data_IF_569508956762
#
_entry.id   IF_569508956762
#
_cell.length_a   1.000
_cell.length_b   1.000
_cell.length_c   1.000
_cell.angle_alpha   90.00
_cell.angle_beta   90.00
_cell.angle_gamma   90.00
#
_symmetry.space_group_name_H-M   'P 1'
#
loop_
_entity.id
_entity.type
_entity.pdbx_description
1 polymer ?
#
# COMPACT_ATOMS: atom_id res chain seq x y z
N UNK A 1 24.41 -50.39 7.80
CA UNK A 1 24.02 -49.25 7.53
C UNK A 1 23.71 -48.18 8.32
N UNK A 2 24.45 -47.62 9.39
CA UNK A 2 23.88 -46.86 10.41
C UNK A 2 23.11 -45.47 9.75
N UNK A 3 22.34 -45.29 10.15
CA UNK A 3 21.67 -44.15 10.15
C UNK A 3 21.93 -43.07 10.83
N UNK A 4 22.65 -41.69 9.66
CA UNK A 4 22.79 -40.44 11.03
C UNK A 4 21.84 -39.81 11.81
N UNK A 5 22.07 -39.51 12.88
CA UNK A 5 21.64 -38.59 13.49
C UNK A 5 20.88 -37.32 12.74
N UNK A 6 19.41 -36.98 12.14
CA UNK A 6 19.00 -35.92 11.31
C UNK A 6 19.31 -34.92 12.82
N UNK A 7 19.66 -33.73 12.76
CA UNK A 7 20.24 -32.40 13.11
C UNK A 7 19.06 -31.79 13.57
N UNK A 8 18.94 -31.42 14.70
CA UNK A 8 17.70 -30.86 15.49
C UNK A 8 17.24 -29.51 14.30
N UNK A 9 15.88 -28.90 14.35
CA UNK A 9 15.48 -28.06 13.39
C UNK A 9 15.51 -26.85 13.52
N UNK A 10 16.21 -26.38 14.95
CA UNK A 10 16.73 -25.48 15.46
C UNK A 10 18.40 -25.01 14.82
N UNK A 11 19.04 -25.44 14.53
CA UNK A 11 20.15 -26.05 14.00
C UNK A 11 20.32 -25.28 12.67
N UNK A 12 19.42 -25.66 11.99
CA UNK A 12 19.31 -25.19 10.47
C UNK A 12 19.26 -24.19 9.93
N UNK A 13 20.52 -23.23 9.26
CA UNK A 13 20.19 -22.27 8.40
C UNK A 13 18.49 -21.70 8.00
N UNK A 14 18.30 -20.45 8.42
CA UNK A 14 17.33 -20.06 8.64
C UNK A 14 16.26 -20.13 6.72
N UNK A 15 16.81 -20.48 5.83
CA UNK A 15 16.40 -20.37 4.64
C UNK A 15 16.06 -21.64 4.73
N UNK A 16 16.81 -22.77 5.24
CA UNK A 16 16.62 -24.05 4.80
C UNK A 16 14.99 -25.07 6.00
N UNK A 17 14.82 -23.43 6.97
CA UNK A 17 14.01 -24.38 8.18
C UNK A 17 12.78 -24.25 7.23
N UNK A 18 11.64 -25.16 7.14
CA UNK A 18 10.19 -25.05 6.81
C UNK A 18 9.72 -24.31 7.61
N UNK A 19 8.94 -23.30 7.13
CA UNK A 19 7.85 -22.51 7.65
C UNK A 19 6.92 -23.36 8.47
N UNK A 20 6.52 -23.14 10.00
CA UNK A 20 5.60 -23.66 10.33
C UNK A 20 4.19 -23.98 9.51
N UNK A 21 3.88 -24.46 9.38
CA UNK A 21 2.37 -24.54 8.82
C UNK A 21 1.20 -24.31 10.20
N UNK A 22 1.49 -23.39 10.49
CA UNK A 22 0.38 -22.54 11.62
C UNK A 22 -0.69 -22.86 10.76
N UNK A 23 -1.55 -23.56 10.94
CA UNK A 23 -3.22 -23.41 10.74
C UNK A 23 -3.83 -22.26 11.73
N UNK A 24 -3.36 -21.21 11.25
CA UNK A 24 -3.82 -20.31 12.08
C UNK A 24 -6.01 -20.54 11.22
N UNK A 25 -6.42 -20.90 12.36
CA UNK A 25 -7.60 -21.41 11.97
C UNK A 25 -8.60 -19.70 11.80
N UNK A 26 -8.93 -19.23 10.74
CA UNK A 26 -9.31 -18.43 10.50
C UNK A 26 -10.09 -17.36 10.81
N UNK A 27 -10.64 -17.50 12.16
CA UNK A 27 -10.80 -17.01 13.22
C UNK A 27 -12.85 -17.33 12.64
N UNK A 28 -14.08 -16.35 13.06
CA UNK A 28 -15.40 -16.32 12.95
C UNK A 28 -15.66 -16.13 11.15
N UNK A 29 -16.63 -16.61 10.80
CA UNK A 29 -17.20 -16.06 9.58
C UNK A 29 -17.21 -14.70 8.99
N UNK A 30 -17.08 -13.72 10.15
CA UNK A 30 -17.02 -12.27 10.40
C UNK A 30 -16.12 -11.71 9.95
N UNK A 31 -14.65 -12.52 10.88
CA UNK A 31 -13.14 -12.48 10.51
C UNK A 31 -13.01 -13.12 9.47
N UNK A 32 -12.83 -13.84 8.93
CA UNK A 32 -12.98 -14.34 7.38
C UNK A 32 -13.31 -13.45 6.11
N UNK A 33 -14.57 -13.12 6.66
CA UNK A 33 -15.07 -11.77 5.48
C UNK A 33 -14.25 -10.60 5.61
N UNK A 34 -13.67 -9.78 6.25
CA UNK A 34 -13.13 -8.63 6.60
C UNK A 34 -11.53 -8.81 6.38
N UNK A 35 -11.03 -10.28 6.04
CA UNK A 35 -9.54 -10.72 6.04
C UNK A 35 -9.12 -10.15 5.37
N UNK A 36 -7.69 -9.89 4.98
CA UNK A 36 -7.00 -9.80 3.68
C UNK A 36 -7.19 -11.11 3.01
N UNK A 37 -7.74 -12.07 3.33
CA UNK A 37 -7.64 -13.37 2.29
C UNK A 37 -8.31 -13.17 1.90
N UNK A 38 -9.76 -12.60 2.18
CA UNK A 38 -11.49 -12.54 1.00
C UNK A 38 -11.24 -11.78 -0.27
N UNK A 39 -10.52 -12.29 -1.01
CA UNK A 39 -10.48 -11.62 -2.05
C UNK A 39 -11.72 -11.17 -3.11
N UNK A 40 -12.95 -11.24 -2.83
CA UNK A 40 -14.16 -11.14 -3.21
C UNK A 40 -14.39 -10.09 -2.05
N UNK A 41 -14.47 -9.84 -1.22
CA UNK A 41 -14.88 -8.48 -0.42
C UNK A 41 -13.85 -7.59 -0.71
N UNK A 42 -12.60 -7.47 -1.01
CA UNK A 42 -11.29 -6.77 -1.29
C UNK A 42 -11.76 -6.38 -2.44
N UNK A 43 -12.15 -6.88 -3.15
CA UNK A 43 -11.88 -6.92 -4.72
C UNK A 43 -10.30 -6.01 -5.66
N UNK A 44 -9.60 -6.49 -4.91
CA UNK A 44 -8.07 -6.51 -6.09
C UNK A 44 -8.19 -7.38 -6.65
N UNK A 45 -8.50 -6.71 -7.85
CA UNK A 45 -8.23 -7.58 -9.25
C UNK A 45 -6.91 -7.31 -9.59
N UNK A 46 -6.05 -8.08 -9.34
CA UNK A 46 -4.96 -8.19 -9.63
C UNK A 46 -4.89 -8.84 -11.38
N UNK A 47 -4.59 -7.38 -11.94
CA UNK A 47 -4.62 -7.76 -13.00
C UNK A 47 -3.25 -8.15 -13.90
N UNK A 48 -3.23 -9.17 -14.65
CA UNK A 48 -1.91 -10.36 -14.74
C UNK A 48 -1.31 -8.94 -15.60
N UNK A 49 0.03 -9.07 -15.37
CA UNK A 49 1.11 -7.93 -15.59
C UNK A 49 0.90 -7.04 -17.41
N UNK A 50 0.16 -6.95 -18.39
CA UNK A 50 0.32 -6.53 -19.64
C UNK A 50 0.20 -4.94 -20.00
N UNK A 51 0.78 -4.13 -19.10
CA UNK A 51 0.48 -2.60 -19.07
C UNK A 51 -0.17 -1.82 -20.62
N UNK A 52 0.10 -2.86 -21.67
CA UNK A 52 0.05 -2.01 -23.19
C UNK A 52 -0.96 -2.97 -23.54
N UNK A 53 -0.95 -4.74 -23.05
CA UNK A 53 -2.18 -5.00 -23.39
C UNK A 53 -3.46 -5.96 -23.27
N UNK A 54 -3.96 -4.95 -21.83
CA UNK A 54 -5.03 -5.35 -21.07
C UNK A 54 -5.68 -4.62 -21.74
N UNK A 55 -7.37 -5.21 -21.65
CA UNK A 55 -8.58 -4.20 -21.53
C UNK A 55 -8.56 -3.12 -20.18
N UNK A 56 -8.35 -2.10 -20.74
CA UNK A 56 -8.34 -0.68 -19.88
C UNK A 56 -10.11 -1.07 -19.43
N UNK A 57 -10.51 -0.76 -18.37
CA UNK A 57 -11.82 -0.28 -17.79
C UNK A 57 -11.97 1.20 -17.65
N UNK A 58 -13.30 1.65 -18.14
CA UNK A 58 -13.67 3.15 -17.44
C UNK A 58 -13.13 3.88 -16.09
N UNK A 59 -12.70 3.19 -15.22
CA UNK A 59 -12.14 3.66 -14.05
C UNK A 59 -10.84 4.45 -14.25
N UNK A 60 -9.74 3.05 -14.89
CA UNK A 60 -8.79 3.11 -15.49
C UNK A 60 -8.32 4.48 -16.26
N UNK A 61 -9.24 4.57 -17.18
CA UNK A 61 -8.95 5.29 -17.86
C UNK A 61 -9.21 7.18 -17.42
N UNK A 62 -9.76 7.20 -16.60
CA UNK A 62 -10.21 7.84 -15.47
C UNK A 62 -9.30 8.85 -14.58
N UNK A 63 -8.77 7.54 -14.21
CA UNK A 63 -7.13 7.76 -13.26
C UNK A 63 -6.39 7.88 -14.46
N UNK A 64 -5.97 7.49 -15.96
CA UNK A 64 -4.63 7.82 -16.38
C UNK A 64 -5.18 9.24 -17.02
N UNK A 65 -6.41 9.94 -17.02
CA UNK A 65 -6.89 11.25 -17.72
C UNK A 65 -6.34 12.44 -16.59
N UNK A 66 -6.92 11.86 -15.10
CA UNK A 66 -6.68 12.68 -14.54
C UNK A 66 -5.27 13.31 -14.17
N UNK A 67 -4.42 11.99 -13.93
CA UNK A 67 -2.84 12.32 -13.59
C UNK A 67 -2.13 12.93 -14.75
N UNK A 68 -2.78 12.22 -16.12
CA UNK A 68 -2.16 13.31 -17.57
C UNK A 68 -2.21 14.72 -17.30
N UNK A 69 -3.53 15.34 -16.92
CA UNK A 69 -4.05 16.96 -16.73
C UNK A 69 -3.12 17.33 -15.46
N UNK A 70 -3.11 16.83 -14.28
CA UNK A 70 -2.22 17.26 -13.80
C UNK A 70 -0.87 17.25 -13.81
N UNK A 71 0.43 16.60 -14.58
CA UNK A 71 1.03 16.40 -15.21
C UNK A 71 1.22 17.49 -16.14
N UNK A 72 0.85 17.59 -17.08
CA UNK A 72 0.87 19.03 -18.07
C UNK A 72 0.39 19.94 -17.72
N UNK A 73 -0.75 20.47 -16.26
CA UNK A 73 -0.73 21.16 -15.70
C UNK A 73 0.42 21.45 -14.97
N UNK A 74 1.15 21.33 -14.23
CA UNK A 74 2.36 21.20 -13.77
C UNK A 74 3.55 21.87 -14.71
N UNK A 75 3.41 21.56 -16.00
CA UNK A 75 4.21 22.13 -17.01
C UNK A 75 4.26 23.94 -16.96
N UNK A 76 3.08 24.32 -16.67
CA UNK A 76 2.89 25.96 -16.37
C UNK A 76 3.09 26.66 -15.30
N UNK A 77 3.49 25.59 -14.06
CA UNK A 77 3.85 26.11 -12.95
C UNK A 77 5.16 26.92 -12.73
N UNK A 78 6.37 27.32 -13.97
CA UNK A 78 7.02 28.18 -14.19
C UNK A 78 6.42 29.31 -14.30
N UNK A 79 5.19 29.74 -15.25
CA UNK A 79 4.84 30.88 -15.73
C UNK A 79 3.51 31.66 -14.69
N UNK A 80 3.70 30.56 -13.60
CA UNK A 80 2.65 31.20 -12.74
C UNK A 80 3.01 32.00 -11.02
N UNK A 81 4.22 31.38 -11.15
CA UNK A 81 5.11 31.29 -9.82
C UNK A 81 4.74 32.89 -8.67
N UNK A 82 4.87 31.93 -7.98
CA UNK A 82 4.82 33.46 -6.87
C UNK A 82 4.98 33.27 -5.34
N UNK A 83 5.87 33.69 -4.40
CA UNK A 83 6.25 33.30 -3.34
C UNK A 83 5.48 32.57 -2.46
N UNK A 84 3.66 33.69 -2.38
CA UNK A 84 2.60 32.76 -1.90
C UNK A 84 2.16 31.49 -2.20
N UNK A 85 1.76 31.75 -3.46
CA UNK A 85 1.95 29.91 -3.94
C UNK A 85 3.26 29.16 -3.80
N UNK A 86 4.42 29.30 -3.85
CA UNK A 86 4.91 28.69 -3.48
C UNK A 86 5.05 28.02 -1.88
N UNK A 87 4.35 28.83 -0.74
CA UNK A 87 4.53 28.15 0.24
C UNK A 87 3.25 28.10 0.67
N UNK A 88 2.25 27.79 0.10
CA UNK A 88 0.50 27.40 -0.16
C UNK A 88 1.18 25.55 -0.50
N UNK A 89 1.88 25.78 -1.20
CA UNK A 89 2.62 24.38 -1.91
C UNK A 89 3.32 24.03 -0.70
N UNK A 90 4.45 24.38 -0.29
CA UNK A 90 5.23 23.68 1.06
C UNK A 90 4.18 23.04 2.48
N UNK A 91 3.34 23.92 2.53
CA UNK A 91 2.44 24.07 3.53
C UNK A 91 1.52 22.61 3.24
N UNK A 92 1.12 22.74 2.06
CA UNK A 92 0.20 21.79 1.53
C UNK A 92 0.86 20.64 1.58
N UNK A 93 1.57 20.32 0.84
CA UNK A 93 2.91 19.00 0.86
C UNK A 93 3.12 18.65 2.44
N UNK A 94 3.63 19.45 3.24
CA UNK A 94 3.88 18.98 4.62
C UNK A 94 2.41 18.40 5.14
N UNK A 95 1.19 18.87 5.30
CA UNK A 95 0.40 18.66 5.68
C UNK A 95 -0.61 17.09 5.23
N UNK A 96 -0.30 17.16 3.82
CA UNK A 96 -1.34 15.59 3.31
C UNK A 96 -0.09 14.68 2.80
N UNK A 97 1.53 15.30 2.72
CA UNK A 97 2.46 14.09 2.12
C UNK A 97 2.96 13.94 3.70
N UNK A 98 3.50 14.54 4.71
CA UNK A 98 4.35 14.11 5.64
C UNK A 98 3.27 13.65 6.68
N UNK A 99 2.15 14.94 6.93
CA UNK A 99 1.68 14.32 8.12
C UNK A 99 0.10 13.36 7.83
N UNK A 100 -0.48 13.50 5.98
CA UNK A 100 -1.62 12.49 6.25
C UNK A 100 -0.47 11.35 5.72
N UNK A 101 0.33 11.47 4.80
CA UNK A 101 0.64 9.74 4.07
C UNK A 101 1.40 9.23 4.97
N UNK A 102 2.71 9.93 5.78
CA UNK A 102 3.75 8.98 5.71
C UNK A 102 3.45 9.14 7.46
N UNK A 103 2.87 10.13 8.25
CA UNK A 103 2.73 9.79 9.47
C UNK A 103 1.42 8.99 9.96
N UNK A 104 0.08 9.28 8.88
CA UNK A 104 -0.73 8.59 9.20
C UNK A 104 -1.19 7.68 8.44
N UNK A 105 -1.51 7.20 7.53
CA UNK A 105 -1.78 6.37 6.86
C UNK A 105 -0.44 5.17 6.66
N UNK A 106 0.64 5.66 6.50
CA UNK A 106 1.29 4.39 6.55
C UNK A 106 1.57 4.12 8.10
N UNK A 107 2.32 5.12 9.37
CA UNK A 107 2.96 4.94 10.30
C UNK A 107 2.12 4.22 11.56
N UNK A 108 0.89 5.44 11.21
CA UNK A 108 -0.08 4.83 11.97
C UNK A 108 -1.54 4.10 12.03
N UNK A 109 -1.90 3.73 10.84
CA UNK A 109 -2.84 2.97 10.55
C UNK A 109 -2.67 1.86 9.33
N UNK A 110 -1.15 1.66 9.24
CA UNK A 110 -0.76 0.71 8.30
C UNK A 110 0.31 -0.53 9.25
N UNK A 111 1.20 0.58 10.01
CA UNK A 111 1.70 -0.25 11.07
C UNK A 111 1.12 -0.08 12.39
N UNK A 112 0.58 0.56 12.56
CA UNK A 112 0.05 0.85 13.77
C UNK A 112 1.33 1.50 15.39
N UNK A 113 2.57 1.68 14.27
CA UNK A 113 3.51 2.17 15.36
C UNK A 113 3.28 2.97 16.77
N UNK A 114 2.17 4.02 16.56
CA UNK A 114 1.92 4.76 17.74
C UNK A 114 0.59 4.85 18.13
N UNK A 115 -0.04 5.45 18.94
CA UNK A 115 -1.52 5.48 19.15
C UNK A 115 -0.96 7.00 19.55
N UNK A 116 -2.24 7.74 18.92
CA UNK A 116 -2.58 9.36 19.65
C UNK A 116 -4.42 9.38 19.82
N UNK A 117 -4.77 10.52 20.21
CA UNK A 117 -6.12 11.06 20.54
C UNK A 117 -6.89 10.53 19.72
N UNK A 118 -8.13 10.21 19.26
CA UNK A 118 -8.51 9.97 17.96
C UNK A 118 -9.18 11.37 17.03
N UNK A 119 -9.30 12.70 17.98
CA UNK A 119 -9.50 13.54 17.27
C UNK A 119 -8.29 14.12 16.17
N UNK A 120 -6.89 13.58 16.62
CA UNK A 120 -5.47 13.97 16.07
C UNK A 120 -5.32 12.81 14.71
N UNK A 121 -5.27 11.59 15.34
CA UNK A 121 -6.03 10.66 14.25
C UNK A 121 -7.09 10.94 12.82
N UNK A 122 -8.03 11.46 13.20
CA UNK A 122 -9.14 11.39 12.24
C UNK A 122 -8.37 12.78 11.41
N UNK A 123 -7.64 14.27 12.07
CA UNK A 123 -7.09 15.10 10.97
C UNK A 123 -6.06 14.78 10.47
N UNK A 124 -4.97 13.94 10.96
CA UNK A 124 -3.75 13.20 9.85
C UNK A 124 -4.53 12.27 9.20
N UNK A 125 -5.63 11.65 9.08
CA UNK A 125 -6.60 10.90 8.06
C UNK A 125 -7.17 11.68 7.44
N UNK A 126 -7.56 12.70 7.40
CA UNK A 126 -8.09 13.30 6.79
C UNK A 126 -7.01 14.33 5.60
N UNK A 127 -6.18 14.82 6.52
CA UNK A 127 -4.86 15.23 5.47
C UNK A 127 -4.60 13.97 4.29
N UNK A 128 -4.22 13.31 4.91
CA UNK A 128 -4.09 11.93 3.98
C UNK A 128 -4.90 11.72 2.62
N UNK A 129 -6.27 12.24 3.01
CA UNK A 129 -7.13 11.96 1.85
C UNK A 129 -7.22 12.90 0.71
N UNK A 130 -6.79 14.09 1.34
CA UNK A 130 -6.47 15.50 0.04
C UNK A 130 -5.07 15.07 -0.32
N UNK A 131 -4.25 13.48 -0.28
CA UNK A 131 -3.41 13.47 -0.86
C UNK A 131 -3.54 13.12 -2.13
N UNK A 132 -4.65 12.26 -3.08
CA UNK A 132 -5.05 11.86 -4.23
C UNK A 132 -4.02 10.77 -4.20
N UNK A 133 -3.74 9.59 -2.97
CA UNK A 133 -3.43 8.48 -2.77
C UNK A 133 -4.36 7.61 -2.71
N UNK A 134 -5.85 7.74 -2.86
CA UNK A 134 -7.12 7.10 -2.29
C UNK A 134 -7.41 6.82 -1.15
N UNK A 135 -8.72 6.71 -0.64
CA UNK A 135 -9.38 6.48 0.56
C UNK A 135 -8.00 5.69 1.81
N UNK A 136 -8.36 5.78 3.06
CA UNK A 136 -7.36 4.99 3.75
C UNK A 136 -7.36 3.74 4.29
N UNK A 137 -9.18 3.20 3.64
CA UNK A 137 -9.15 1.86 4.26
C UNK A 137 -8.47 0.93 2.97
N UNK A 138 -8.41 1.29 1.67
CA UNK A 138 -7.67 0.60 0.52
C UNK A 138 -6.30 0.92 0.50
N UNK A 139 -5.27 2.37 0.83
CA UNK A 139 -4.71 2.32 1.35
C UNK A 139 -3.85 1.49 2.26
N UNK A 140 -4.43 1.67 2.88
CA UNK A 140 -3.67 0.33 4.40
C UNK A 140 -3.91 -0.93 3.82
N UNK A 141 -4.98 -1.51 3.22
CA UNK A 141 -5.09 -2.78 3.23
C UNK A 141 -4.07 -2.62 1.68
N UNK A 142 -3.75 -2.16 0.94
CA UNK A 142 -2.58 -2.40 -0.23
C UNK A 142 -1.54 -2.54 0.44
N UNK A 143 -0.91 -1.87 0.98
CA UNK A 143 0.58 -1.58 1.94
C UNK A 143 0.51 -2.35 2.97
N UNK A 144 -0.31 -3.46 3.75
CA UNK A 144 -0.53 -4.57 4.57
C UNK A 144 -0.21 -5.42 3.71
N UNK A 145 -0.56 -5.59 2.61
CA UNK A 145 -0.92 -7.11 1.40
C UNK A 145 0.65 -6.52 0.85
N UNK A 146 1.42 -5.63 0.35
CA UNK A 146 2.21 -5.42 0.09
C UNK A 146 3.69 -5.80 1.06
N UNK A 147 3.59 -5.32 2.09
CA UNK A 147 4.55 -5.83 3.74
C UNK A 147 4.64 -7.71 3.69
N UNK A 148 2.79 -8.04 3.57
CA UNK A 148 2.78 -9.73 3.54
C UNK A 148 3.38 -10.56 2.62
N UNK A 149 3.98 -9.82 1.24
CA UNK A 149 4.71 -10.68 0.12
C UNK A 149 5.15 -9.96 -0.77
N UNK A 150 6.21 -8.84 -0.17
CA UNK A 150 7.05 -8.32 -0.61
C UNK A 150 8.16 -8.88 -1.76
N UNK A 151 7.87 -8.65 -3.23
CA UNK A 151 8.79 -9.54 -3.68
C UNK A 151 8.35 -10.65 -4.40
N UNK A 152 7.01 -10.92 -4.32
CA UNK A 152 6.23 -12.00 -4.86
C UNK A 152 5.04 -11.66 -6.20
N UNK A 153 4.78 -12.36 -6.49
CA UNK A 153 3.81 -12.70 -7.59
C UNK A 153 2.81 -11.53 -7.23
N UNK A 154 2.09 -12.08 -5.72
CA UNK A 154 1.23 -11.25 -5.09
C UNK A 154 1.65 -9.59 -4.56
N UNK A 155 2.60 -9.23 -4.78
CA UNK A 155 2.91 -8.09 -4.28
C UNK A 155 2.75 -6.70 -5.35
N UNK A 156 1.56 -5.82 -5.09
CA UNK A 156 0.53 -4.99 -5.70
C UNK A 156 1.33 -3.98 -6.25
N UNK A 157 2.75 -4.00 -6.08
CA UNK A 157 3.67 -3.17 -6.47
C UNK A 157 5.45 -3.21 -6.59
N UNK A 158 5.47 -4.83 -6.94
CA UNK A 158 6.99 -5.83 -7.14
C UNK A 158 7.66 -5.25 -8.00
N UNK A 159 9.02 -4.49 -7.71
CA UNK A 159 9.49 -4.30 -8.80
C UNK A 159 10.03 -5.10 -9.31
N UNK A 160 10.00 -6.54 -9.45
CA UNK A 160 10.29 -7.54 -9.91
C UNK A 160 9.27 -6.93 -11.90
N UNK A 161 8.14 -5.93 -11.85
CA UNK A 161 7.62 -5.80 -12.70
C UNK A 161 7.95 -4.68 -13.93
N UNK A 162 9.86 -3.75 -13.27
CA UNK A 162 10.14 -3.37 -14.05
C UNK A 162 9.95 -1.69 -13.51
N UNK A 163 9.83 -0.61 -14.31
CA UNK A 163 9.85 0.24 -13.89
C UNK A 163 8.77 1.10 -13.81
N UNK A 164 8.04 0.64 -14.69
CA UNK A 164 6.43 0.95 -14.71
C UNK A 164 5.26 0.29 -14.63
#
# INVERSE_FOLDING_TARGET
>A
IGMMPQRPVDELPRGERAKPSHEIGLGTPLQRFFSVRNRKFWDFTVHPRTYFNRKWQGKDLGYASLFLAIHLGALAAPFYFTWQAFWCFVVGYIATGMFGITLSYHRQLAHLSFKTPKWLEYIFAYCGALALQSHPINWVSSHRHHHSGTETEDDVHSPLDGFW
#
